data_IF_666776378899
#
_entry.id   IF_666776378899
#
_cell.length_a   1.000
_cell.length_b   1.000
_cell.length_c   1.000
_cell.angle_alpha   90.00
_cell.angle_beta   90.00
_cell.angle_gamma   90.00
#
_symmetry.space_group_name_H-M   'P 1'
#
loop_
_entity.id
_entity.type
_entity.pdbx_description
1 polymer ?
#
# COMPACT_ATOMS: atom_id res chain seq x y z
N UNK A 1 11.03 -2.60 -4.21
CA UNK A 1 10.50 -3.39 -5.50
C UNK A 1 8.59 -3.60 -5.14
N UNK A 2 8.98 -4.38 -4.02
CA UNK A 2 7.28 -5.42 -3.95
C UNK A 2 6.17 -4.55 -4.05
N UNK A 3 5.85 -3.19 -3.27
CA UNK A 3 4.81 -2.20 -3.14
C UNK A 3 4.75 -1.83 -4.62
N UNK A 4 5.66 -1.02 -5.47
CA UNK A 4 5.93 -0.72 -7.15
C UNK A 4 4.66 -1.47 -7.99
N UNK A 5 5.19 -2.89 -7.56
CA UNK A 5 4.30 -4.19 -8.48
C UNK A 5 3.21 -4.33 -7.89
N UNK A 6 3.06 -4.30 -6.63
CA UNK A 6 1.57 -4.67 -6.10
C UNK A 6 0.89 -3.56 -6.40
N UNK A 7 0.94 -2.33 -6.63
CA UNK A 7 0.19 -0.82 -6.99
C UNK A 7 0.58 -0.54 -8.30
N UNK A 8 1.54 -0.96 -9.06
CA UNK A 8 1.86 -0.33 -10.50
C UNK A 8 2.53 1.12 -10.55
N UNK A 9 2.86 1.73 -11.79
CA UNK A 9 3.67 2.78 -11.45
C UNK A 9 3.21 3.75 -11.45
N UNK A 10 1.72 4.56 -11.59
CA UNK A 10 1.55 5.31 -11.36
C UNK A 10 0.83 5.69 -9.78
N UNK A 11 0.78 4.61 -8.93
CA UNK A 11 0.64 4.67 -7.47
C UNK A 11 1.74 5.07 -7.14
N UNK A 12 2.82 3.86 -7.57
CA UNK A 12 3.96 4.04 -6.88
C UNK A 12 5.22 5.39 -7.05
N UNK A 13 4.58 6.17 -7.81
CA UNK A 13 5.44 8.26 -7.99
C UNK A 13 4.70 8.69 -7.23
N UNK A 14 3.82 8.72 -6.47
CA UNK A 14 3.03 9.23 -5.42
C UNK A 14 2.26 8.87 -4.43
N UNK A 15 3.19 7.74 -3.71
CA UNK A 15 2.88 7.14 -2.74
C UNK A 15 4.16 6.26 -2.27
N UNK A 16 4.91 6.29 -1.21
CA UNK A 16 6.03 5.82 -0.64
C UNK A 16 5.82 4.80 0.69
N UNK A 17 6.12 3.49 0.81
CA UNK A 17 5.98 2.77 1.99
C UNK A 17 6.83 3.16 2.88
N UNK A 18 6.33 3.71 4.20
CA UNK A 18 7.41 4.31 4.66
C UNK A 18 7.93 2.78 6.37
N UNK A 19 6.90 2.61 6.35
CA UNK A 19 7.18 1.52 7.49
C UNK A 19 5.78 -0.05 8.20
N UNK A 20 6.41 -0.73 8.44
CA UNK A 20 5.09 -1.89 8.84
C UNK A 20 5.17 -1.94 10.51
N UNK A 21 4.48 -1.74 11.43
CA UNK A 21 3.79 -1.87 12.42
C UNK A 21 2.76 -2.48 12.89
N UNK A 22 2.89 -3.68 13.44
CA UNK A 22 1.94 -4.95 14.30
C UNK A 22 0.86 -5.44 12.97
N UNK A 23 1.58 -5.30 11.92
CA UNK A 23 0.83 -6.05 10.40
C UNK A 23 0.01 -4.64 9.82
N UNK A 24 0.21 -3.52 10.11
CA UNK A 24 -0.12 -2.36 9.18
C UNK A 24 0.59 -1.56 9.02
N UNK A 25 0.83 -1.57 7.18
CA UNK A 25 1.68 -0.53 6.60
C UNK A 25 1.18 0.79 6.40
N UNK A 26 1.99 1.55 6.39
CA UNK A 26 2.32 3.16 7.00
C UNK A 26 2.50 3.51 5.00
N UNK A 27 1.68 4.20 4.40
CA UNK A 27 1.93 4.97 3.36
C UNK A 27 2.02 6.37 3.17
N UNK A 28 3.32 6.78 3.03
CA UNK A 28 3.08 8.40 2.61
C UNK A 28 2.12 8.74 1.24
N UNK A 29 1.17 9.58 0.88
CA UNK A 29 0.96 10.21 0.10
C UNK A 29 0.83 11.55 -0.26
N UNK A 30 1.25 11.76 -1.58
CA UNK A 30 1.56 13.43 -1.59
C UNK A 30 0.34 13.84 -2.15
N UNK A 31 -0.11 13.78 -2.19
CA UNK A 31 -1.78 14.25 -3.05
C UNK A 31 -3.34 13.81 -2.26
N UNK A 32 -4.06 14.85 -1.63
CA UNK A 32 -5.15 14.50 -1.04
C UNK A 32 -6.27 13.73 -1.55
N UNK A 33 -6.55 13.94 -3.32
CA UNK A 33 -7.12 13.40 -3.91
C UNK A 33 -6.90 11.40 -4.14
N UNK A 34 -5.77 11.47 -4.49
CA UNK A 34 -5.36 9.94 -4.35
C UNK A 34 -5.29 9.42 -2.91
N UNK A 35 -5.77 9.68 -1.82
CA UNK A 35 -5.74 9.29 -0.76
C UNK A 35 -6.99 8.08 -0.56
N UNK A 36 -8.24 9.26 -1.15
CA UNK A 36 -9.73 8.91 -1.22
C UNK A 36 -9.52 7.52 -2.20
N UNK A 37 -8.59 7.36 -3.31
CA UNK A 37 -8.69 6.45 -4.42
C UNK A 37 -8.12 5.56 -3.52
N UNK A 38 -6.89 5.03 -3.07
CA UNK A 38 -6.31 3.98 -2.25
C UNK A 38 -6.77 3.59 -1.18
N UNK A 39 -7.79 4.67 -0.45
CA UNK A 39 -8.47 3.68 0.52
C UNK A 39 -9.53 2.66 -0.27
N UNK A 40 -10.33 3.18 -0.91
CA UNK A 40 -11.19 2.29 -1.84
C UNK A 40 -10.07 1.17 -2.34
N UNK A 41 -9.22 1.30 -2.72
CA UNK A 41 -8.37 0.21 -3.62
C UNK A 41 -7.46 -0.74 -2.58
N UNK A 42 -7.65 -0.67 -0.85
CA UNK A 42 -6.78 -0.82 0.00
C UNK A 42 -6.72 -2.43 -0.08
N UNK A 43 -8.09 -3.10 -0.03
CA UNK A 43 -7.91 -4.85 0.30
C UNK A 43 -7.31 -5.07 -1.15
N UNK A 44 -7.28 -4.67 -2.05
CA UNK A 44 -6.76 -5.30 -3.40
C UNK A 44 -5.33 -5.09 -3.44
N UNK A 45 -4.71 -3.70 -2.56
CA UNK A 45 -3.25 -3.52 -2.29
C UNK A 45 -2.80 -4.79 -1.43
N UNK A 46 -3.87 -5.26 -0.14
CA UNK A 46 -3.18 -6.02 0.56
C UNK A 46 -3.33 -7.69 0.34
N UNK A 47 -4.24 -7.83 -0.06
CA UNK A 47 -4.11 -8.85 -1.09
C UNK A 47 -2.98 -9.45 -2.36
N UNK A 48 -2.39 -8.20 -3.02
CA UNK A 48 -1.28 -8.82 -3.78
C UNK A 48 -0.19 -8.52 -3.26
N UNK A 49 0.20 -7.73 -2.17
CA UNK A 49 1.02 -7.56 -1.38
C UNK A 49 1.20 -8.98 -0.55
N UNK A 50 0.39 -9.06 0.47
CA UNK A 50 0.55 -10.59 0.57
C UNK A 50 1.10 -11.83 -0.14
N UNK A 51 0.30 -12.20 -1.31
CA UNK A 51 0.51 -12.83 -2.35
C UNK A 51 1.78 -12.77 -3.04
N UNK A 52 2.20 -11.84 -3.08
CA UNK A 52 3.69 -11.48 -3.62
C UNK A 52 4.55 -11.91 -1.92
N UNK A 53 4.53 -11.51 -1.02
CA UNK A 53 5.21 -11.62 0.04
C UNK A 53 5.37 -13.40 0.14
N UNK A 54 4.33 -14.07 0.15
CA UNK A 54 3.90 -15.37 0.46
C UNK A 54 3.34 -16.14 1.39
N UNK A 55 2.95 -14.68 2.78
CA UNK A 55 2.53 -14.64 4.09
C UNK A 55 1.61 -13.58 3.84
N UNK A 56 0.46 -13.39 5.04
CA UNK A 56 0.04 -12.81 5.44
C UNK A 56 0.45 -11.80 6.34
N UNK A 57 1.73 -11.26 5.74
CA UNK A 57 2.35 -10.10 6.90
C UNK A 57 1.55 -8.90 7.22
N UNK A 58 0.75 -7.81 6.12
CA UNK A 58 -0.04 -6.84 6.10
C UNK A 58 -1.34 -7.43 6.58
N UNK A 59 -1.92 -6.81 7.25
CA UNK A 59 -3.28 -6.49 7.76
C UNK A 59 -3.95 -5.49 7.23
N UNK A 60 -3.61 -4.15 7.19
CA UNK A 60 -3.98 -3.23 7.40
C UNK A 60 -3.03 -2.15 6.36
N UNK A 61 -3.67 -0.86 5.78
CA UNK A 61 -2.65 0.15 5.16
C UNK A 61 -2.68 1.04 6.36
N UNK A 62 -2.21 2.23 6.20
CA UNK A 62 -2.39 3.37 7.11
C UNK A 62 -2.03 4.66 6.07
N UNK A 63 -2.57 5.53 5.77
CA UNK A 63 -2.09 6.07 4.50
C UNK A 63 -2.16 7.49 5.07
N UNK A 64 -0.64 7.88 5.38
CA UNK A 64 -0.33 9.35 5.96
C UNK A 64 -0.36 10.34 5.27
#
# INVERSE_FOLDING_TARGET
VVWNEAVGEKISKISKPERVVNGKLFVRVDSPGWRIELIHLKGSIIKRLNTRIGVDAITDIIFI
#
